data_IF_889021447069
#
_entry.id   IF_889021447069
#
_cell.length_a   1.000
_cell.length_b   1.000
_cell.length_c   1.000
_cell.angle_alpha   90.00
_cell.angle_beta   90.00
_cell.angle_gamma   90.00
#
_symmetry.space_group_name_H-M   'P 1'
#
loop_
_entity.id
_entity.type
_entity.pdbx_description
1 polymer ?
#
# COMPACT_ATOMS: atom_id res chain seq x y z
N UNK A 1 10.44 19.43 6.35
CA UNK A 1 10.46 18.87 5.44
C UNK A 1 10.89 17.24 5.70
N UNK A 2 12.28 16.92 6.21
CA UNK A 2 12.83 15.62 6.45
C UNK A 2 12.42 15.05 7.19
N UNK A 3 12.04 15.49 8.16
CA UNK A 3 10.92 14.99 9.66
C UNK A 3 9.75 14.64 9.65
N UNK A 4 9.10 15.04 8.07
CA UNK A 4 7.59 14.66 8.03
C UNK A 4 7.85 13.23 6.68
N UNK A 5 8.61 13.37 5.85
CA UNK A 5 9.01 12.10 5.66
C UNK A 5 9.43 11.07 6.36
N UNK A 6 10.51 11.19 7.33
CA UNK A 6 10.83 10.27 7.73
C UNK A 6 9.40 9.63 9.13
N UNK A 7 9.09 10.60 9.12
CA UNK A 7 7.50 10.56 10.15
C UNK A 7 7.08 9.17 9.23
N UNK A 8 6.17 9.30 8.43
CA UNK A 8 5.71 8.37 7.25
C UNK A 8 6.00 7.28 6.84
N UNK A 9 7.31 7.32 6.85
CA UNK A 9 8.04 6.22 6.53
C UNK A 9 8.09 5.13 7.72
N UNK A 10 8.44 5.87 9.09
CA UNK A 10 8.36 4.79 10.03
C UNK A 10 7.22 4.56 10.51
N UNK A 11 6.13 5.45 10.67
CA UNK A 11 4.55 4.99 10.70
C UNK A 11 4.08 4.17 9.57
N UNK A 12 4.47 3.83 8.31
CA UNK A 12 4.10 3.04 7.41
C UNK A 12 4.94 1.83 7.86
N UNK A 13 6.20 1.54 8.23
CA UNK A 13 6.67 0.40 8.69
C UNK A 13 5.88 -0.34 9.65
N UNK A 14 6.20 0.24 10.89
CA UNK A 14 5.25 -0.38 12.00
C UNK A 14 3.88 -0.54 11.94
N UNK A 15 3.15 0.47 11.03
CA UNK A 15 1.69 -0.40 10.28
C UNK A 15 1.82 -1.64 9.85
N UNK A 16 2.80 -1.65 8.57
CA UNK A 16 2.84 -2.56 7.80
C UNK A 16 3.39 -4.24 8.41
N UNK A 17 4.20 -3.61 9.51
CA UNK A 17 4.46 -5.29 10.40
C UNK A 17 3.57 -5.19 11.21
N UNK A 18 2.63 -5.07 11.67
CA UNK A 18 1.49 -5.28 12.44
C UNK A 18 0.36 -5.69 11.72
N UNK A 19 0.08 -5.18 10.56
CA UNK A 19 -0.92 -5.20 9.84
C UNK A 19 -0.41 -7.42 8.72
N UNK A 20 0.65 -7.36 9.19
CA UNK A 20 1.14 -8.72 8.71
C UNK A 20 0.91 -9.90 9.67
N UNK A 21 0.64 -9.87 11.32
CA UNK A 21 -0.05 -10.54 11.92
C UNK A 21 -1.20 -10.65 11.06
N UNK A 22 -2.28 -9.64 10.66
CA UNK A 22 -3.67 -10.31 10.25
C UNK A 22 -3.74 -11.54 9.48
N UNK A 23 -2.80 -11.89 8.84
CA UNK A 23 -2.30 -13.13 8.21
C UNK A 23 -2.86 -14.35 8.90
N UNK A 24 -2.61 -14.50 10.46
CA UNK A 24 -2.72 -15.46 11.08
C UNK A 24 -3.96 -16.00 11.72
N UNK A 25 -4.97 -14.54 11.87
CA UNK A 25 -6.12 -14.65 12.32
C UNK A 25 -6.95 -15.11 11.19
N UNK A 26 -6.62 -15.00 9.48
CA UNK A 26 -7.41 -15.12 8.47
C UNK A 26 -7.12 -16.51 7.94
N UNK A 27 -5.59 -17.03 8.15
CA UNK A 27 -5.54 -18.40 8.02
C UNK A 27 -5.99 -19.18 9.02
N UNK A 28 -6.48 -19.00 10.17
CA UNK A 28 -7.03 -19.90 11.16
C UNK A 28 -8.65 -19.61 10.76
N UNK A 29 -9.58 -18.62 10.51
CA UNK A 29 -10.92 -18.34 10.09
C UNK A 29 -11.04 -19.55 8.74
N UNK A 30 -10.02 -18.84 7.35
CA UNK A 30 -10.26 -19.69 6.56
C UNK A 30 -10.09 -21.74 6.51
N UNK A 31 -8.98 -22.23 7.62
CA UNK A 31 -8.74 -23.47 7.89
C UNK A 31 -9.69 -24.12 8.65
N UNK A 32 -10.65 -23.04 9.52
CA UNK A 32 -11.66 -23.02 10.14
C UNK A 32 -13.05 -23.75 9.19
N UNK A 33 -13.30 -22.70 8.72
CA UNK A 33 -14.17 -22.97 7.39
C UNK A 33 -14.32 -24.34 6.68
N UNK A 34 -13.22 -24.80 6.52
CA UNK A 34 -12.96 -25.65 5.39
C UNK A 34 -13.17 -26.89 6.44
N UNK A 35 -12.67 -26.69 7.56
CA UNK A 35 -13.19 -28.36 8.20
C UNK A 35 -14.15 -28.46 8.94
N UNK A 36 -15.13 -26.94 9.32
CA UNK A 36 -16.48 -27.48 9.13
C UNK A 36 -17.23 -27.17 7.89
N UNK A 37 -17.07 -26.81 6.99
CA UNK A 37 -17.75 -27.40 5.60
C UNK A 37 -17.33 -28.94 5.07
N UNK A 38 -15.87 -29.27 4.59
CA UNK A 38 -15.93 -30.64 4.58
C UNK A 38 -15.34 -31.59 5.46
N UNK A 39 -15.62 -31.15 6.53
CA UNK A 39 -15.09 -32.07 7.69
C UNK A 39 -16.45 -32.65 8.61
N UNK A 40 -17.54 -31.87 8.53
CA UNK A 40 -18.54 -31.84 9.42
C UNK A 40 -19.91 -31.86 8.76
N UNK A 41 -19.46 -31.09 7.48
CA UNK A 41 -20.80 -30.89 6.56
C UNK A 41 -21.51 -29.55 6.99
N UNK A 42 -21.12 -28.32 7.66
CA UNK A 42 -21.82 -27.77 8.75
C UNK A 42 -20.57 -26.40 8.20
N UNK A 43 -21.23 -25.47 6.94
CA UNK A 43 -20.55 -24.79 6.33
C UNK A 43 -21.31 -23.32 7.76
N UNK A 44 -19.82 -22.65 7.53
CA UNK A 44 -20.33 -21.25 8.83
C UNK A 44 -21.14 -20.03 7.47
N UNK A 45 -21.89 -19.03 8.52
CA UNK A 45 -22.44 -17.89 7.68
C UNK A 45 -21.42 -17.13 7.46
N UNK A 46 -20.63 -17.03 8.83
CA UNK A 46 -19.59 -15.78 8.88
C UNK A 46 -18.52 -16.18 8.51
N UNK A 47 -17.74 -17.43 8.26
CA UNK A 47 -16.53 -17.04 8.20
C UNK A 47 -15.52 -16.61 6.76
N UNK A 48 -16.71 -16.59 5.81
CA UNK A 48 -16.22 -15.58 5.08
C UNK A 48 -16.41 -14.53 4.21
N UNK A 49 -17.31 -13.86 5.39
CA UNK A 49 -17.04 -12.57 4.98
C UNK A 49 -15.95 -11.58 6.25
N UNK A 50 -15.54 -12.60 7.43
CA UNK A 50 -14.75 -12.14 8.57
C UNK A 50 -13.49 -12.11 7.08
N UNK A 51 -12.95 -13.20 6.66
CA UNK A 51 -11.94 -13.32 5.88
C UNK A 51 -11.82 -12.10 5.00
N UNK A 52 -13.20 -11.82 4.12
CA UNK A 52 -13.22 -10.87 3.27
C UNK A 52 -12.33 -9.65 4.18
N UNK A 53 -12.77 -9.30 5.49
CA UNK A 53 -13.10 -8.21 5.87
C UNK A 53 -11.29 -8.43 6.49
N UNK A 54 -10.94 -9.03 7.18
CA UNK A 54 -9.37 -9.51 7.66
C UNK A 54 -8.24 -9.12 6.18
N UNK A 55 -8.81 -9.80 4.82
CA UNK A 55 -7.58 -9.92 4.05
C UNK A 55 -8.17 -7.89 3.30
N UNK A 56 -9.00 -7.57 3.20
CA UNK A 56 -9.39 -5.99 2.67
C UNK A 56 -8.61 -5.12 3.79
N UNK A 57 -8.64 -4.96 5.11
CA UNK A 57 -7.44 -4.71 6.01
C UNK A 57 -6.11 -5.18 5.95
N UNK A 58 -5.53 -5.83 5.96
CA UNK A 58 -4.55 -6.87 5.40
C UNK A 58 -3.79 -6.32 4.03
N UNK A 59 -4.38 -6.39 2.91
CA UNK A 59 -4.18 -5.90 2.28
C UNK A 59 -4.34 -4.33 2.36
N UNK A 60 -4.96 -3.81 2.49
CA UNK A 60 -4.92 -2.10 2.08
C UNK A 60 -3.35 -1.28 2.96
N UNK A 61 -3.27 -1.99 4.19
CA UNK A 61 -2.03 -1.13 4.83
C UNK A 61 -0.49 -2.13 4.39
N UNK A 62 -0.91 -3.22 3.78
CA UNK A 62 0.46 -3.89 2.99
C UNK A 62 0.49 -3.18 1.90
N UNK A 63 -0.40 -2.67 1.03
CA UNK A 63 0.47 -1.80 -0.12
C UNK A 63 1.12 -0.21 0.52
N UNK A 64 1.06 0.26 1.40
CA UNK A 64 1.22 1.40 1.72
C UNK A 64 3.24 0.85 1.81
N UNK A 65 3.20 -0.05 2.82
CA UNK A 65 4.21 -1.00 3.02
C UNK A 65 5.00 -1.35 2.18
N UNK A 66 4.58 -1.92 1.00
CA UNK A 66 5.21 -2.55 -0.26
C UNK A 66 5.70 -1.24 -1.16
N UNK A 67 5.02 -0.47 -1.19
CA UNK A 67 5.49 0.77 -1.59
C UNK A 67 6.55 1.75 -1.19
N UNK A 68 6.72 1.52 -0.11
CA UNK A 68 8.06 1.71 0.66
C UNK A 68 9.21 1.10 0.40
N UNK A 69 8.86 -0.62 0.11
CA UNK A 69 10.11 -1.07 0.14
C UNK A 69 10.75 -1.29 -1.40
N UNK A 70 9.96 -0.41 -2.58
CA UNK A 70 10.28 -0.57 -3.98
C UNK A 70 9.88 -1.88 -4.42
N UNK A 71 8.75 -3.00 -4.31
CA UNK A 71 8.26 -3.89 -4.14
C UNK A 71 7.83 -4.17 -5.42
N UNK A 72 7.19 -2.92 -6.13
CA UNK A 72 6.51 -2.90 -7.74
C UNK A 72 7.23 -3.25 -8.33
N UNK A 73 7.51 -4.49 -9.31
CA UNK A 73 8.23 -5.05 -10.32
C UNK A 73 8.41 -4.51 -11.66
N UNK A 74 7.31 -3.74 -11.76
CA UNK A 74 7.08 -3.47 -13.24
C UNK A 74 7.89 -2.29 -13.95
N UNK A 75 8.92 -1.88 -13.54
CA UNK A 75 9.78 -0.89 -14.03
C UNK A 75 11.77 -1.11 -13.60
N UNK A 76 11.76 -2.00 -12.89
CA UNK A 76 12.63 -2.30 -12.12
C UNK A 76 14.17 -2.78 -13.55
N UNK A 77 13.19 -3.93 -14.87
CA UNK A 77 13.65 -4.24 -16.01
C UNK A 77 14.41 -2.94 -16.89
N UNK A 78 13.81 -1.80 -17.05
CA UNK A 78 13.90 -0.29 -17.57
C UNK A 78 14.88 0.14 -16.91
N UNK A 79 14.76 0.27 -15.20
CA UNK A 79 15.41 1.21 -14.60
C UNK A 79 17.32 0.45 -14.67
N UNK A 80 17.28 -0.66 -14.53
CA UNK A 80 18.18 -1.42 -14.43
C UNK A 80 19.75 -0.84 -15.96
N UNK A 81 19.14 -0.46 -16.80
CA UNK A 81 19.62 0.09 -18.01
C UNK A 81 19.80 1.16 -18.28
N UNK A 82 19.48 1.78 -17.54
CA UNK A 82 19.21 3.44 -16.79
C UNK A 82 20.54 3.87 -16.28
N UNK A 83 21.35 5.20 -16.53
CA UNK A 83 22.19 5.81 -15.38
C UNK A 83 21.33 6.72 -14.01
N UNK A 84 21.69 7.25 -13.08
CA UNK A 84 21.52 7.63 -11.98
C UNK A 84 20.51 8.68 -11.90
N UNK A 85 20.64 9.80 -13.10
CA UNK A 85 19.76 10.61 -13.30
C UNK A 85 18.42 10.77 -14.04
N UNK A 86 18.64 9.85 -15.47
CA UNK A 86 17.65 9.95 -16.12
C UNK A 86 16.22 8.79 -15.29
N UNK A 87 17.06 7.77 -14.76
CA UNK A 87 16.41 6.64 -13.92
C UNK A 87 15.67 7.47 -12.64
N UNK A 88 16.57 8.37 -12.16
CA UNK A 88 15.08 9.38 -10.93
C UNK A 88 14.27 10.22 -11.94
N UNK A 89 14.65 10.45 -12.80
CA UNK A 89 13.64 11.84 -13.09
C UNK A 89 12.31 10.96 -13.83
N UNK A 90 12.60 9.29 -14.52
CA UNK A 90 11.49 8.27 -15.19
C UNK A 90 10.69 8.32 -13.72
N UNK A 91 11.34 7.89 -12.37
CA UNK A 91 10.34 7.56 -11.08
C UNK A 91 9.74 8.87 -11.29
N UNK A 92 10.16 10.52 -10.99
CA UNK A 92 9.49 11.64 -10.94
C UNK A 92 8.33 11.40 -11.58
N UNK A 93 8.37 11.28 -12.56
CA UNK A 93 7.55 11.27 -13.80
C UNK A 93 6.24 10.47 -13.84
N UNK A 94 6.79 9.13 -13.45
CA UNK A 94 5.65 7.81 -13.33
C UNK A 94 5.20 8.49 -12.25
N UNK A 95 5.88 8.52 -10.83
CA UNK A 95 4.71 8.58 -9.60
C UNK A 95 3.81 10.01 -9.87
N UNK A 96 4.55 11.21 -10.40
CA UNK A 96 3.43 12.11 -10.26
C UNK A 96 2.32 12.23 -11.67
N UNK A 97 2.51 11.40 -12.98
CA UNK A 97 1.61 11.40 -13.56
C UNK A 97 0.29 10.32 -13.97
N UNK A 98 1.01 8.96 -12.93
CA UNK A 98 0.55 7.76 -13.19
C UNK A 98 0.05 7.35 -12.02
N UNK A 99 1.12 7.51 -10.50
CA UNK A 99 0.49 7.25 -9.17
C UNK A 99 -0.23 7.84 -8.67
N UNK A 100 0.48 9.15 -8.60
CA UNK A 100 -0.21 9.95 -7.67
C UNK A 100 -2.19 10.58 -7.90
N UNK A 101 -2.42 11.00 -9.45
CA UNK A 101 -3.55 11.28 -9.67
C UNK A 101 -4.14 9.57 -9.69
N UNK A 102 -3.89 8.64 -9.95
CA UNK A 102 -4.85 7.12 -9.80
C UNK A 102 -4.90 6.93 -8.21
N UNK A 103 -3.78 6.72 -7.68
CA UNK A 103 -3.80 6.59 -5.86
C UNK A 103 -5.13 7.83 -5.10
N UNK A 104 -4.57 9.00 -5.85
CA UNK A 104 -5.65 10.32 -5.11
C UNK A 104 -6.32 10.12 -5.53
N UNK A 105 -7.26 9.68 -6.45
CA UNK A 105 -8.63 9.28 -7.09
C UNK A 105 -9.17 8.42 -6.20
N UNK A 106 -8.65 7.22 -6.19
CA UNK A 106 -9.09 5.71 -5.24
C UNK A 106 -8.87 6.13 -3.72
N UNK A 107 -7.99 7.25 -2.92
CA UNK A 107 -8.17 6.69 -1.77
C UNK A 107 -9.14 8.06 -1.79
N UNK A 108 -9.69 9.07 -2.27
CA UNK A 108 -10.85 9.95 -2.24
C UNK A 108 -11.93 9.44 -2.13
N UNK A 109 -12.16 8.54 -3.29
CA UNK A 109 -13.40 7.66 -3.63
C UNK A 109 -13.42 6.28 -2.63
N UNK A 110 -12.64 5.89 -2.04
CA UNK A 110 -13.29 4.94 -0.95
C UNK A 110 -13.03 5.65 0.64
N UNK A 111 -12.62 6.98 0.69
CA UNK A 111 -13.30 7.74 1.68
C UNK A 111 -14.76 8.49 1.65
N UNK A 112 -15.03 8.33 0.23
CA UNK A 112 -16.30 8.99 -0.01
C UNK A 112 -17.37 7.57 0.44
N UNK A 113 -16.46 6.46 0.12
CA UNK A 113 -17.57 5.32 0.24
C UNK A 113 -17.73 4.80 1.59
N UNK A 114 -16.29 5.02 2.42
CA UNK A 114 -16.84 4.48 3.63
C UNK A 114 -17.59 5.59 4.62
N UNK A 115 -17.53 7.44 4.20
CA UNK A 115 -18.43 7.86 4.65
C UNK A 115 -19.81 8.05 4.41
N UNK A 116 -19.98 7.45 3.32
CA UNK A 116 -21.52 6.89 2.87
C UNK A 116 -22.04 5.38 3.42
N UNK A 117 -21.09 4.52 3.69
CA UNK A 117 -21.43 3.28 4.40
C UNK A 117 -21.64 3.79 5.87
N UNK A 118 -20.78 5.01 6.14
CA UNK A 118 -21.58 5.39 8.13
C UNK A 118 -22.70 6.19 8.61
N UNK A 119 -23.51 6.63 7.18
CA UNK A 119 -25.20 7.25 7.06
C UNK A 119 -25.38 6.32 6.86
N UNK A 120 -25.76 5.60 6.22
CA UNK A 120 -26.67 4.13 5.86
C UNK A 120 -26.29 3.27 7.38
N UNK A 121 -25.49 2.88 8.32
CA UNK A 121 -25.37 1.98 9.01
C UNK A 121 -25.22 0.57 7.99
N UNK A 122 -24.50 0.78 6.82
CA UNK A 122 -24.34 0.12 6.14
C UNK A 122 -23.91 -1.66 6.80
N UNK A 123 -24.52 -2.89 6.95
CA UNK A 123 -24.41 -4.06 6.78
C UNK A 123 -24.36 -4.77 5.98
N UNK A 124 -23.88 -6.25 5.87
CA UNK A 124 -23.76 -6.95 4.85
C UNK A 124 -25.20 -7.87 4.34
N UNK A 125 -25.23 -7.77 3.12
CA UNK A 125 -26.51 -8.14 2.48
C UNK A 125 -26.54 -10.32 3.12
N UNK A 126 -25.73 -10.71 3.78
CA UNK A 126 -25.60 -12.09 4.49
C UNK A 126 -26.54 -12.34 5.41
N UNK A 127 -26.97 -13.68 5.68
CA UNK A 127 -27.44 -14.13 6.99
C UNK A 127 -26.92 -13.63 8.31
N UNK A 128 -25.35 -13.26 8.54
CA UNK A 128 -24.45 -12.69 9.66
C UNK A 128 -25.19 -11.52 9.51
N UNK A 129 -24.88 -10.46 8.51
CA UNK A 129 -24.99 -8.98 8.45
C UNK A 129 -24.26 -8.31 9.45
N UNK A 130 -22.86 -8.65 9.41
CA UNK A 130 -21.90 -7.99 10.04
C UNK A 130 -22.01 -6.24 9.61
N UNK A 131 -21.43 -5.27 10.23
CA UNK A 131 -21.34 -3.97 9.59
C UNK A 131 -20.41 -3.95 9.03
N UNK A 132 -20.34 -3.20 7.93
CA UNK A 132 -19.14 -3.00 6.83
C UNK A 132 -18.59 -1.83 6.96
N UNK A 133 -18.92 -0.63 7.40
CA UNK A 133 -18.63 0.26 7.57
C UNK A 133 -17.44 0.51 8.43
N UNK A 134 -16.97 -0.15 9.52
CA UNK A 134 -15.58 0.02 9.89
C UNK A 134 -14.32 -1.19 9.02
N UNK A 135 -14.77 -1.43 8.08
CA UNK A 135 -13.94 -2.48 7.86
C UNK A 135 -13.73 -1.14 6.11
N UNK A 136 -14.71 -0.59 5.58
CA UNK A 136 -14.58 0.21 4.83
C UNK A 136 -13.46 1.28 5.35
N UNK A 137 -13.69 1.89 6.66
CA UNK A 137 -13.15 2.84 7.47
C UNK A 137 -11.65 2.60 6.91
N UNK A 138 -11.45 1.20 7.88
CA UNK A 138 -9.75 0.75 8.00
C UNK A 138 -9.02 0.29 6.35
N UNK A 139 -10.25 0.34 5.53
CA UNK A 139 -10.19 -0.05 4.08
C UNK A 139 -9.27 1.70 3.20
N UNK A 140 -10.11 3.10 3.62
CA UNK A 140 -10.05 4.27 3.61
C UNK A 140 -8.18 4.62 4.33
N UNK A 141 -8.19 4.42 5.46
CA UNK A 141 -7.46 4.59 5.92
C UNK A 141 -6.25 3.94 5.45
N UNK A 142 -6.13 2.58 4.96
CA UNK A 142 -4.95 2.52 4.26
C UNK A 142 -4.47 2.95 2.49
N UNK A 143 -5.64 3.45 2.05
CA UNK A 143 -5.36 4.10 0.94
C UNK A 143 -4.70 5.62 1.19
N UNK A 144 -5.17 5.91 1.98
CA UNK A 144 -4.92 7.29 2.78
C UNK A 144 -3.05 7.23 2.68
N UNK A 145 -2.90 6.19 3.90
CA UNK A 145 -1.42 5.82 3.47
C UNK A 145 -0.69 5.63 2.74
N UNK A 146 -1.24 5.13 1.83
CA UNK A 146 -0.22 4.46 0.58
C UNK A 146 0.27 5.83 -0.27
N UNK A 147 -1.02 6.86 -0.62
CA UNK A 147 -1.09 7.53 -0.91
C UNK A 147 0.45 8.64 -0.32
N UNK A 148 0.15 8.85 0.62
CA UNK A 148 0.91 9.76 1.76
C UNK A 148 2.38 9.23 1.41
N UNK A 149 3.05 7.96 1.46
CA UNK A 149 3.63 7.23 1.14
C UNK A 149 4.45 7.33 -0.42
N UNK A 150 3.37 7.63 -1.16
CA UNK A 150 4.08 8.23 -2.57
C UNK A 150 4.14 9.60 -2.51
N UNK A 151 3.80 10.26 -1.95
CA UNK A 151 4.02 11.50 -1.78
C UNK A 151 5.32 11.90 -0.94
N UNK A 152 5.73 11.13 -0.05
CA UNK A 152 6.90 10.70 0.74
C UNK A 152 8.12 10.08 -0.36
N UNK A 153 7.82 9.36 -1.02
CA UNK A 153 8.74 8.79 -2.12
C UNK A 153 8.97 9.93 -2.93
N UNK A 154 8.20 10.89 -3.76
CA UNK A 154 8.55 11.70 -4.37
C UNK A 154 9.13 12.74 -4.37
N UNK A 155 8.95 13.29 -2.40
CA UNK A 155 9.96 13.92 -1.77
C UNK A 155 10.96 13.74 -1.92
N UNK A 156 11.98 12.84 -1.71
CA UNK A 156 12.91 11.71 -1.30
C UNK A 156 13.78 11.95 -3.13
N UNK A 157 12.66 11.10 -4.45
CA UNK A 157 13.76 11.34 -5.41
C UNK A 157 13.56 12.89 -6.11
N UNK A 158 12.97 14.04 -5.50
CA UNK A 158 13.08 15.62 -5.97
C UNK A 158 14.40 15.64 -5.25
N UNK A 159 14.77 15.43 -4.29
CA UNK A 159 16.06 15.74 -2.80
C UNK A 159 17.73 14.86 -3.74
N UNK A 160 17.40 13.88 -4.00
CA UNK A 160 18.29 13.31 -4.48
C UNK A 160 18.66 13.31 -5.74
N UNK A 161 17.92 13.87 -6.79
CA UNK A 161 18.14 14.51 -7.89
C UNK A 161 18.82 15.87 -7.85
N UNK A 162 18.39 16.47 -6.66
CA UNK A 162 19.41 17.97 -6.39
C UNK A 162 20.67 17.99 -5.76
N UNK A 163 20.98 16.52 -5.20
CA UNK A 163 22.23 16.30 -3.94
C UNK A 163 22.96 15.76 -5.26
N UNK A 164 23.01 15.28 -6.22
CA UNK A 164 23.61 14.41 -7.39
C UNK A 164 24.06 15.92 -8.56
N UNK A 165 25.30 16.58 -7.75
CA UNK A 165 26.13 17.24 -8.67
C UNK A 165 26.65 17.04 -9.21
N UNK A 166 26.78 17.40 -10.97
CA UNK A 166 27.66 16.85 -11.84
C UNK A 166 28.92 17.12 -11.69
N UNK A 167 29.70 15.50 -11.28
CA UNK A 167 31.24 15.77 -10.66
C UNK A 167 31.29 14.35 -10.57
N UNK A 168 31.12 14.04 -11.92
CA UNK A 168 32.54 13.06 -12.04
C UNK A 168 33.00 13.31 -13.79
N UNK A 169 33.75 14.27 -13.79
CA UNK A 169 34.33 14.29 -14.57
C UNK A 169 35.35 13.08 -14.76
N UNK A 170 35.65 12.42 -16.04
CA UNK A 170 36.63 11.76 -16.05
C UNK A 170 38.15 12.14 -15.31
N UNK A 171 38.65 11.16 -14.64
CA UNK A 171 40.09 11.35 -14.43
C UNK A 171 40.83 11.22 -15.34
N UNK A 172 41.16 12.01 -16.10
CA UNK A 172 42.23 11.74 -17.39
C UNK A 172 43.54 11.36 -16.55
N UNK A 173 43.75 10.34 -17.50
CA UNK A 173 44.65 9.08 -17.09
C UNK A 173 45.81 10.09 -17.58
N UNK A 174 46.18 10.60 -16.42
CA UNK A 174 48.00 10.81 -16.61
C UNK A 174 48.82 9.71 -16.01
N UNK A 175 49.38 8.94 -17.18
CA UNK A 175 50.41 8.15 -17.19
C UNK A 175 51.10 8.21 -18.08
N UNK A 176 51.92 9.11 -18.26
CA UNK A 176 53.51 8.88 -19.03
C UNK A 176 54.25 8.38 -18.15
#
# INVERSE_FOLDING_TARGET
MQKIGSAIDTFNEKFGFYASYLVLPLIMVVVWEVIMRYGFNAPTSWAFELTVFLYGAHYSFALAYAHKHNTHVAIDVFEARLSERPRTILRIITNVVLFLPTIGLLAYYVCVLAANSWQQWEHASSSWAPPIYPVKTLMAFGFVLFFLQGVAKLMQDIRSLKASPDHQLPLENKDQ
#
